data_IF_857388971469
#
_entry.id   IF_857388971469
#
_cell.length_a   1.000
_cell.length_b   1.000
_cell.length_c   1.000
_cell.angle_alpha   90.00
_cell.angle_beta   90.00
_cell.angle_gamma   90.00
#
_symmetry.space_group_name_H-M   'P 1'
#
loop_
_entity.id
_entity.type
_entity.pdbx_description
1 polymer ?
#
# COMPACT_ATOMS: atom_id res chain seq x y z
N UNK A 1 -29.58 -13.33 17.84
CA UNK A 1 -28.98 -15.02 17.93
C UNK A 1 -29.51 -15.12 15.84
N UNK A 2 -28.06 -14.73 15.36
CA UNK A 2 -28.80 -14.74 13.88
C UNK A 2 -27.06 -15.77 13.35
N UNK A 3 -27.77 -16.95 13.10
CA UNK A 3 -26.90 -18.34 12.77
C UNK A 3 -26.04 -17.85 11.43
N UNK A 4 -24.37 -17.49 11.29
CA UNK A 4 -23.85 -17.94 10.08
C UNK A 4 -23.44 -19.19 9.70
N UNK A 5 -24.83 -19.76 9.60
CA UNK A 5 -24.85 -21.23 8.77
C UNK A 5 -25.04 -21.47 7.37
N UNK A 6 -24.19 -21.11 6.41
CA UNK A 6 -24.45 -21.05 4.88
C UNK A 6 -22.83 -20.87 4.10
N UNK A 7 -22.11 -21.31 4.84
CA UNK A 7 -20.75 -21.52 4.34
C UNK A 7 -20.23 -22.81 3.99
N UNK A 8 -20.77 -23.82 3.97
CA UNK A 8 -20.49 -24.97 3.71
C UNK A 8 -20.84 -25.93 2.46
N UNK A 9 -20.70 -24.82 1.29
CA UNK A 9 -21.56 -25.35 -0.20
C UNK A 9 -20.55 -25.21 -1.21
N UNK A 10 -18.83 -25.06 -0.73
CA UNK A 10 -18.13 -25.66 -2.07
C UNK A 10 -17.52 -26.88 -2.84
N UNK A 11 -18.63 -27.46 -3.16
CA UNK A 11 -18.67 -28.56 -3.84
C UNK A 11 -19.49 -28.94 -5.23
N UNK A 12 -20.58 -28.00 -5.59
CA UNK A 12 -21.07 -28.15 -6.43
C UNK A 12 -20.96 -27.56 -7.77
N UNK A 13 -20.39 -28.72 -8.67
CA UNK A 13 -19.97 -28.47 -9.98
C UNK A 13 -20.90 -27.49 -11.00
N UNK A 14 -21.79 -26.68 -10.87
CA UNK A 14 -22.16 -25.71 -11.46
C UNK A 14 -22.04 -25.54 -12.74
N UNK A 15 -22.37 -25.91 -13.92
CA UNK A 15 -22.37 -25.92 -15.10
C UNK A 15 -22.35 -23.87 -15.70
N UNK A 16 -20.94 -24.02 -15.69
CA UNK A 16 -20.93 -22.45 -15.69
C UNK A 16 -21.63 -22.11 -17.11
N UNK A 17 -22.93 -21.77 -17.12
CA UNK A 17 -23.50 -20.61 -18.35
C UNK A 17 -22.65 -19.31 -18.95
N UNK A 18 -22.14 -19.70 -19.95
CA UNK A 18 -21.96 -18.59 -20.97
C UNK A 18 -21.20 -17.28 -20.54
N UNK A 19 -20.37 -17.17 -21.17
CA UNK A 19 -19.50 -15.73 -21.01
C UNK A 19 -19.50 -14.85 -20.40
N UNK A 20 -19.78 -14.89 -18.69
CA UNK A 20 -19.62 -13.87 -18.01
C UNK A 20 -18.94 -13.10 -17.79
N UNK A 21 -17.85 -12.51 -18.22
CA UNK A 21 -16.85 -12.17 -17.31
C UNK A 21 -16.57 -11.83 -15.66
N UNK A 22 -17.44 -11.18 -15.28
CA UNK A 22 -17.31 -10.83 -14.03
C UNK A 22 -17.63 -12.45 -13.06
N UNK A 23 -17.86 -13.43 -13.73
CA UNK A 23 -17.74 -14.84 -13.04
C UNK A 23 -16.60 -15.42 -12.20
N UNK A 24 -16.58 -15.97 -11.27
CA UNK A 24 -15.79 -16.47 -10.69
C UNK A 24 -14.82 -17.17 -11.04
N UNK A 25 -13.62 -16.86 -11.55
CA UNK A 25 -12.39 -17.54 -11.68
C UNK A 25 -12.35 -18.66 -11.02
N UNK A 26 -11.73 -20.04 -11.55
CA UNK A 26 -10.57 -20.88 -10.37
C UNK A 26 -9.29 -19.61 -10.59
N UNK A 27 -8.68 -19.94 -8.92
CA UNK A 27 -7.47 -19.35 -8.53
C UNK A 27 -6.28 -20.53 -9.44
N UNK A 28 -5.15 -19.71 -9.62
CA UNK A 28 -4.32 -20.30 -10.35
C UNK A 28 -3.40 -21.34 -9.64
N UNK A 29 -3.78 -21.02 -8.07
CA UNK A 29 -2.95 -21.22 -6.94
C UNK A 29 -3.61 -21.44 -5.61
N UNK A 30 -4.22 -22.83 -5.43
CA UNK A 30 -4.69 -23.52 -3.88
C UNK A 30 -4.41 -22.37 -3.19
N UNK A 31 -5.63 -21.98 -2.66
CA UNK A 31 -5.85 -20.99 -1.51
C UNK A 31 -5.47 -21.17 -0.49
N UNK A 32 -4.45 -20.76 0.26
CA UNK A 32 -4.57 -20.85 1.62
C UNK A 32 -4.67 -19.86 2.86
N UNK A 33 -4.90 -18.93 2.43
CA UNK A 33 -5.26 -17.59 3.55
C UNK A 33 -6.65 -18.07 3.80
N UNK A 34 -7.16 -18.24 5.43
CA UNK A 34 -8.18 -18.17 5.76
C UNK A 34 -8.98 -16.86 6.02
N UNK A 35 -7.97 -16.02 6.40
CA UNK A 35 -8.65 -14.54 6.28
C UNK A 35 -8.58 -13.85 5.63
N UNK A 36 -8.78 -12.61 4.99
CA UNK A 36 -7.77 -11.59 4.39
C UNK A 36 -8.51 -9.85 5.40
N UNK A 37 -7.63 -9.23 5.54
CA UNK A 37 -7.78 -7.87 6.30
C UNK A 37 -7.70 -7.01 4.89
N UNK A 38 -8.39 -6.24 4.36
CA UNK A 38 -8.55 -5.38 3.64
C UNK A 38 -7.94 -3.89 3.80
N UNK A 39 -6.79 -3.19 4.08
CA UNK A 39 -6.89 -1.68 4.68
C UNK A 39 -6.92 -1.07 3.54
N UNK A 40 -8.42 0.26 3.64
CA UNK A 40 -8.49 1.39 2.26
C UNK A 40 -7.81 2.60 3.38
N UNK A 41 -6.86 3.29 2.41
CA UNK A 41 -6.39 4.63 3.17
C UNK A 41 -6.84 5.43 1.95
N UNK A 42 -8.15 5.86 2.33
CA UNK A 42 -8.48 7.19 1.37
C UNK A 42 -7.57 8.22 1.20
N UNK A 43 -7.38 8.22 -0.35
CA UNK A 43 -6.21 9.42 -0.68
C UNK A 43 -4.43 8.74 -0.56
N UNK A 44 -4.62 7.81 -0.19
CA UNK A 44 -3.30 7.27 -0.09
C UNK A 44 -2.63 7.72 1.36
N UNK A 45 -1.47 6.89 1.81
CA UNK A 45 -0.71 7.96 2.37
C UNK A 45 0.97 8.07 1.19
N UNK A 46 1.74 9.45 1.86
CA UNK A 46 2.40 10.28 1.23
C UNK A 46 3.53 9.26 1.25
N UNK A 47 3.69 8.54 -0.06
CA UNK A 47 5.26 7.97 -0.21
C UNK A 47 6.50 8.36 0.32
N UNK A 48 7.04 9.94 0.37
CA UNK A 48 7.96 10.24 0.84
C UNK A 48 8.06 10.61 2.41
N UNK A 49 6.51 10.38 2.70
CA UNK A 49 7.09 10.29 4.25
C UNK A 49 7.03 9.04 5.03
N UNK A 50 6.38 7.78 3.98
CA UNK A 50 6.73 7.02 4.94
C UNK A 50 7.57 5.79 4.16
N UNK A 51 7.62 5.69 3.06
CA UNK A 51 8.62 4.27 2.56
C UNK A 51 9.87 4.69 1.64
N UNK A 52 9.98 5.98 0.93
CA UNK A 52 10.62 6.28 0.05
C UNK A 52 11.28 7.57 0.20
N UNK A 53 12.16 8.07 1.27
CA UNK A 53 12.91 9.10 1.60
C UNK A 53 13.42 9.89 0.36
N UNK A 54 13.66 11.16 0.50
CA UNK A 54 13.89 11.84 -0.45
C UNK A 54 14.64 12.99 -0.11
N UNK A 55 16.15 12.52 0.53
CA UNK A 55 17.12 12.87 0.83
C UNK A 55 17.37 14.93 0.02
N UNK A 56 17.36 15.16 -1.14
CA UNK A 56 17.45 16.13 -1.69
C UNK A 56 16.15 17.33 -1.78
N UNK A 57 15.21 16.53 -1.21
CA UNK A 57 13.92 17.53 -0.76
C UNK A 57 13.94 17.84 0.98
N UNK A 58 15.25 17.34 1.78
CA UNK A 58 15.55 17.69 2.96
C UNK A 58 16.50 19.03 2.96
N UNK A 59 17.60 18.64 1.51
CA UNK A 59 18.70 19.91 1.11
C UNK A 59 18.21 21.05 0.47
N UNK A 60 17.14 20.87 -0.08
CA UNK A 60 15.85 21.65 -0.48
C UNK A 60 15.01 22.73 0.24
N UNK A 61 14.47 22.09 1.99
CA UNK A 61 13.82 22.13 2.33
C UNK A 61 13.72 23.93 2.27
N UNK A 62 12.66 24.23 2.24
CA UNK A 62 12.24 26.20 2.38
C UNK A 62 12.92 26.62 1.18
N UNK A 63 13.56 26.14 0.54
CA UNK A 63 14.14 26.95 -0.59
C UNK A 63 13.23 26.26 -2.46
N UNK A 64 13.08 27.31 -3.48
CA UNK A 64 12.84 27.21 -4.44
C UNK A 64 13.63 25.94 -4.88
N UNK A 65 13.47 24.67 -5.72
CA UNK A 65 13.68 23.42 -6.20
C UNK A 65 13.88 24.25 -7.43
N UNK A 66 15.62 23.56 -7.78
CA UNK A 66 16.53 23.37 -9.01
C UNK A 66 16.02 23.52 -10.86
N UNK A 67 14.45 22.96 -10.27
CA UNK A 67 13.45 22.63 -11.60
C UNK A 67 12.46 23.40 -11.49
N UNK A 68 11.72 24.08 -12.96
CA UNK A 68 10.52 24.48 -12.74
C UNK A 68 9.42 23.67 -11.96
N UNK A 69 8.35 24.26 -11.15
CA UNK A 69 7.52 23.31 -10.82
C UNK A 69 6.39 23.29 -11.12
N UNK A 70 5.77 21.63 -11.62
CA UNK A 70 4.55 21.58 -12.29
C UNK A 70 3.40 22.84 -11.90
N UNK A 71 3.00 22.34 -13.10
CA UNK A 71 1.57 23.69 -13.37
C UNK A 71 0.81 22.44 -12.58
N UNK A 72 0.29 22.84 -11.99
CA UNK A 72 -1.00 22.12 -10.89
C UNK A 72 -1.87 23.07 -10.37
N UNK A 73 -3.19 22.55 -10.14
CA UNK A 73 -4.82 23.44 -9.90
C UNK A 73 -4.38 24.39 -8.39
N UNK A 74 -3.19 24.07 -7.70
CA UNK A 74 -2.93 25.26 -6.68
C UNK A 74 -1.62 25.37 -7.22
N UNK A 75 -0.84 26.58 -7.11
CA UNK A 75 0.16 27.31 -6.96
C UNK A 75 1.46 26.07 -5.80
N UNK A 76 2.44 25.08 -6.30
CA UNK A 76 3.01 24.44 -5.41
C UNK A 76 4.48 25.83 -5.41
N UNK A 77 4.92 25.54 -3.92
CA UNK A 77 6.11 26.28 -3.06
C UNK A 77 7.43 26.05 -3.39
N UNK A 78 8.08 26.48 -2.25
CA UNK A 78 9.27 25.61 -1.68
C UNK A 78 9.35 23.87 -1.91
N UNK A 79 10.77 23.77 -2.02
CA UNK A 79 10.80 21.78 -1.62
C UNK A 79 10.19 21.69 0.30
N UNK A 80 9.87 20.73 0.33
CA UNK A 80 9.22 20.61 2.07
C UNK A 80 10.08 18.73 2.00
N UNK A 81 11.13 18.90 3.16
CA UNK A 81 11.34 17.92 3.08
C UNK A 81 10.28 17.42 4.28
N UNK A 82 10.98 15.72 4.18
CA UNK A 82 9.98 14.81 4.65
C UNK A 82 10.37 15.23 6.87
N UNK A 83 9.52 15.70 7.85
CA UNK A 83 9.56 15.16 9.06
C UNK A 83 10.16 14.62 10.05
N UNK A 84 9.67 12.85 9.29
CA UNK A 84 10.11 12.29 10.23
C UNK A 84 11.53 11.57 9.32
N UNK A 85 12.06 10.43 10.41
CA UNK A 85 13.20 9.61 10.65
C UNK A 85 12.55 8.58 9.92
N UNK A 86 13.65 8.12 9.10
CA UNK A 86 13.87 6.73 8.68
C UNK A 86 14.70 6.06 9.05
N UNK A 87 14.70 4.46 9.30
CA UNK A 87 15.32 3.62 10.02
C UNK A 87 15.77 2.70 8.45
N UNK A 88 16.35 1.71 8.28
CA UNK A 88 16.68 0.46 7.29
C UNK A 88 15.95 -0.62 8.03
N UNK A 89 15.16 -1.59 7.87
CA UNK A 89 14.67 -2.85 8.26
C UNK A 89 14.44 -3.70 7.13
N UNK A 90 14.30 -5.16 7.67
CA UNK A 90 14.33 -6.57 7.29
C UNK A 90 15.93 -6.89 6.31
N UNK A 91 15.92 -7.84 5.74
CA UNK A 91 17.56 -7.88 5.45
C UNK A 91 17.56 -7.35 3.83
N UNK A 92 16.42 -7.30 3.11
CA UNK A 92 16.70 -6.32 2.14
C UNK A 92 17.03 -5.06 2.35
N UNK A 93 16.85 -4.49 3.74
CA UNK A 93 17.31 -2.97 4.11
C UNK A 93 16.15 -1.79 3.81
N UNK A 94 14.73 -2.28 3.35
CA UNK A 94 14.09 -1.12 3.05
C UNK A 94 13.79 -0.06 3.75
N UNK A 95 14.11 1.46 3.35
CA UNK A 95 14.01 2.42 4.40
C UNK A 95 12.43 2.59 4.92
N UNK A 96 12.25 2.52 6.14
CA UNK A 96 10.95 2.75 6.30
C UNK A 96 10.73 3.90 7.61
N UNK A 97 9.74 4.74 7.52
CA UNK A 97 9.36 5.76 8.42
C UNK A 97 9.19 5.31 9.86
N UNK A 98 9.43 6.15 10.98
CA UNK A 98 9.07 6.05 12.56
C UNK A 98 7.45 5.91 12.26
N UNK A 99 6.70 6.12 11.23
CA UNK A 99 5.20 6.11 11.62
C UNK A 99 5.06 4.48 11.40
N UNK A 100 5.77 4.01 10.30
CA UNK A 100 5.42 2.33 10.61
C UNK A 100 6.57 2.17 10.78
N UNK A 101 7.05 2.13 12.22
CA UNK A 101 8.43 1.30 12.72
C UNK A 101 7.90 -0.27 13.50
N UNK A 102 6.40 -0.26 13.78
CA UNK A 102 5.74 -1.79 14.27
C UNK A 102 5.90 -2.44 12.70
N UNK A 103 5.49 -2.14 11.79
CA UNK A 103 5.67 -2.69 10.25
C UNK A 103 6.99 -2.69 10.17
N UNK A 104 7.59 -1.80 10.50
CA UNK A 104 9.67 -2.74 10.23
C UNK A 104 9.95 -3.72 10.31
N UNK A 105 9.47 -4.22 11.60
CA UNK A 105 9.56 -5.52 11.82
C UNK A 105 9.10 -6.57 11.41
N UNK A 106 8.16 -6.57 10.62
CA UNK A 106 7.38 -7.43 9.69
C UNK A 106 8.05 -6.82 8.27
N UNK A 107 9.27 -6.63 7.98
CA UNK A 107 10.24 -6.30 6.73
C UNK A 107 10.10 -6.68 5.52
N UNK A 108 10.42 -8.62 6.13
CA UNK A 108 10.67 -9.15 5.30
C UNK A 108 9.46 -10.27 4.68
N UNK A 109 7.95 -9.90 5.14
CA UNK A 109 6.99 -10.58 5.47
C UNK A 109 6.30 -9.85 3.97
N UNK A 110 6.36 -8.57 3.69
CA UNK A 110 6.39 -7.87 2.63
C UNK A 110 6.17 -7.22 1.58
#
# INVERSE_FOLDING_TARGET
MLGLSGLTGLGENTKRSGNNPLSPKPPHILPRARSIIHIFLNGGCSHVDTFDPKPLLTEYHGKPLPVPNLVTERPTGNGFGSPFSFKRYGQSGIPISELFSDLGEHADDL
#
